data_IF_134202779489
#
_entry.id   IF_134202779489
#
_cell.length_a   1.000
_cell.length_b   1.000
_cell.length_c   1.000
_cell.angle_alpha   90.00
_cell.angle_beta   90.00
_cell.angle_gamma   90.00
#
_symmetry.space_group_name_H-M   'P 1'
#
loop_
_entity.id
_entity.type
_entity.pdbx_description
1 polymer ?
#
# COMPACT_ATOMS: atom_id res chain seq x y z
N UNK A 1 9.31 -28.78 -9.86
CA UNK A 1 9.91 -28.12 -9.09
C UNK A 1 8.78 -26.88 -9.98
N UNK A 2 7.88 -25.77 -9.20
CA UNK A 2 6.93 -25.20 -9.62
C UNK A 2 7.40 -23.70 -9.79
N UNK A 3 6.71 -23.24 -11.02
CA UNK A 3 7.22 -21.69 -11.80
C UNK A 3 7.31 -20.82 -10.09
N UNK A 4 8.13 -20.09 -10.24
CA UNK A 4 7.98 -18.92 -8.96
C UNK A 4 7.42 -17.78 -9.38
N UNK A 5 7.09 -16.94 -8.37
CA UNK A 5 6.87 -15.61 -9.28
C UNK A 5 7.30 -14.81 -9.70
N UNK A 6 8.17 -15.29 -9.33
CA UNK A 6 9.91 -14.12 -10.08
C UNK A 6 9.96 -14.61 -11.62
N UNK A 7 9.74 -16.28 -11.78
CA UNK A 7 9.72 -16.67 -13.12
C UNK A 7 8.32 -16.11 -13.67
N UNK A 8 7.41 -16.26 -13.46
CA UNK A 8 5.73 -15.33 -13.70
C UNK A 8 6.22 -13.98 -14.10
N UNK A 9 7.33 -13.22 -13.90
CA UNK A 9 7.27 -11.61 -14.04
C UNK A 9 7.31 -11.06 -12.81
N UNK A 10 6.84 -11.55 -11.77
CA UNK A 10 6.65 -10.95 -10.52
C UNK A 10 7.73 -11.11 -9.16
N UNK A 11 8.29 -10.15 -8.92
CA UNK A 11 9.48 -10.38 -8.03
C UNK A 11 9.28 -9.89 -6.74
N UNK A 12 8.75 -10.64 -6.10
CA UNK A 12 8.64 -10.18 -4.55
C UNK A 12 9.39 -8.87 -3.61
N UNK A 13 10.64 -9.70 -4.19
CA UNK A 13 11.74 -8.92 -2.79
C UNK A 13 11.99 -7.77 -3.75
N UNK A 14 11.73 -7.11 -4.83
CA UNK A 14 11.44 -6.12 -5.88
C UNK A 14 10.24 -5.36 -5.23
N UNK A 15 9.29 -6.02 -5.19
CA UNK A 15 7.99 -5.75 -4.49
C UNK A 15 8.26 -4.47 -3.33
N UNK A 16 8.87 -5.61 -2.36
CA UNK A 16 8.48 -5.08 -1.03
C UNK A 16 9.76 -4.05 -0.66
N UNK A 17 10.50 -3.96 -1.90
CA UNK A 17 11.70 -2.81 -1.67
C UNK A 17 10.77 -1.86 -2.02
N UNK A 18 10.12 -1.99 -3.27
CA UNK A 18 9.42 -0.65 -3.27
C UNK A 18 8.39 0.15 -2.63
N UNK A 19 7.86 -1.18 -1.78
CA UNK A 19 6.99 -0.77 -0.42
C UNK A 19 7.42 -0.27 0.69
N UNK A 20 8.91 -0.40 1.12
CA UNK A 20 9.59 -0.55 1.89
C UNK A 20 10.09 1.60 1.22
N UNK A 21 10.25 1.89 0.44
CA UNK A 21 10.19 3.21 0.42
C UNK A 21 9.07 3.67 -0.04
N UNK A 22 7.99 3.87 -0.20
CA UNK A 22 6.36 3.80 -0.37
C UNK A 22 6.04 4.37 0.64
N UNK A 23 6.88 3.30 1.96
CA UNK A 23 6.48 3.77 3.42
C UNK A 23 6.98 4.45 3.96
N UNK A 24 8.36 4.52 3.79
CA UNK A 24 9.11 5.79 4.19
C UNK A 24 8.13 7.43 3.97
N UNK A 25 7.78 7.58 2.44
CA UNK A 25 7.34 8.69 2.11
C UNK A 25 6.33 8.77 2.89
N UNK A 26 5.17 8.18 2.97
CA UNK A 26 4.00 8.20 3.59
C UNK A 26 4.30 8.65 5.08
N UNK A 27 5.44 8.08 5.81
CA UNK A 27 5.36 7.58 7.20
C UNK A 27 6.14 9.43 7.56
N UNK A 28 6.83 10.00 6.70
CA UNK A 28 6.93 11.66 6.60
C UNK A 28 5.58 12.01 6.91
N UNK A 29 4.79 11.83 6.03
CA UNK A 29 3.65 12.75 6.56
C UNK A 29 2.93 12.85 7.81
N UNK A 30 3.37 11.64 8.37
CA UNK A 30 1.74 11.77 9.45
C UNK A 30 2.17 12.91 10.64
N UNK A 31 3.22 13.49 10.72
CA UNK A 31 3.18 14.81 11.67
C UNK A 31 2.57 16.05 10.80
N UNK A 32 2.15 15.88 10.06
CA UNK A 32 1.69 17.26 8.92
C UNK A 32 -0.07 17.73 9.18
N UNK A 33 -0.51 16.33 10.22
CA UNK A 33 -1.53 16.76 10.44
C UNK A 33 -1.83 17.07 11.88
N UNK A 34 -2.55 18.19 12.43
CA UNK A 34 -2.25 18.51 13.94
C UNK A 34 -3.72 17.84 15.01
N UNK A 35 -4.76 17.66 13.90
CA UNK A 35 -6.25 17.57 14.16
C UNK A 35 -6.28 16.13 13.80
N UNK A 36 -5.53 14.87 13.92
CA UNK A 36 -5.81 13.63 14.27
C UNK A 36 -4.63 12.53 14.12
N UNK A 37 -4.35 11.64 15.01
CA UNK A 37 -3.52 10.95 15.05
C UNK A 37 -3.00 9.33 14.66
N UNK A 38 -2.09 9.80 14.09
CA UNK A 38 -2.00 8.19 13.21
C UNK A 38 -1.65 7.36 13.86
N UNK A 39 -2.60 5.80 14.10
CA UNK A 39 -2.77 4.98 15.06
C UNK A 39 -1.72 3.90 14.28
N UNK A 40 -2.12 3.56 13.14
CA UNK A 40 -1.56 2.83 12.06
C UNK A 40 -0.99 3.17 10.97
N UNK A 41 0.60 3.03 10.43
CA UNK A 41 0.79 3.79 9.55
C UNK A 41 0.36 2.66 7.93
N UNK A 42 1.54 2.90 7.13
CA UNK A 42 1.83 2.18 5.92
C UNK A 42 2.18 0.80 6.34
N UNK A 43 1.83 0.06 5.63
CA UNK A 43 2.05 -1.38 5.67
C UNK A 43 0.55 -2.29 5.65
N UNK A 44 -0.34 -1.59 6.31
CA UNK A 44 -1.52 -2.30 6.39
C UNK A 44 -2.54 -2.03 5.41
N UNK A 45 -3.43 -3.33 5.70
CA UNK A 45 -4.88 -3.01 4.52
C UNK A 45 -5.07 -1.52 4.41
N UNK A 46 -5.61 -0.32 5.54
CA UNK A 46 -5.79 0.34 5.54
C UNK A 46 -5.12 1.45 6.04
N UNK A 47 -4.84 2.44 5.97
CA UNK A 47 -4.60 3.13 6.92
C UNK A 47 -5.42 3.75 8.15
N UNK A 48 -5.09 3.74 9.34
CA UNK A 48 -6.06 4.26 10.78
C UNK A 48 -5.38 5.53 11.30
N UNK A 49 -6.63 6.45 11.66
CA UNK A 49 -6.33 7.31 12.02
C UNK A 49 -7.46 7.93 13.25
N UNK A 50 -6.90 8.18 14.44
CA UNK A 50 -7.95 8.80 15.69
C UNK A 50 -8.59 10.08 15.12
N UNK A 51 -9.47 10.14 15.48
CA UNK A 51 -10.57 11.26 14.68
C UNK A 51 -10.64 11.60 16.60
N UNK A 52 -11.43 12.67 16.66
CA UNK A 52 -11.73 13.39 18.02
C UNK A 52 -13.23 13.19 18.30
N UNK A 53 -12.77 12.71 19.73
CA UNK A 53 -13.91 12.04 20.45
C UNK A 53 -14.13 10.53 20.67
N UNK A 54 -12.36 9.98 20.46
CA UNK A 54 -12.05 8.88 20.58
C UNK A 54 -12.20 7.46 19.41
N UNK A 55 -12.96 7.97 18.39
CA UNK A 55 -12.94 7.47 16.94
C UNK A 55 -12.14 7.32 16.15
N UNK A 56 -11.84 5.91 15.68
CA UNK A 56 -10.93 5.40 14.76
C UNK A 56 -11.65 5.74 13.34
N UNK A 57 -10.74 6.44 12.26
CA UNK A 57 -10.75 6.42 10.66
C UNK A 57 -10.38 5.33 10.10
N UNK A 58 -10.69 4.40 9.34
CA UNK A 58 -9.82 4.07 8.72
C UNK A 58 -10.08 3.85 7.18
N UNK A 59 -9.07 4.39 6.72
CA UNK A 59 -9.30 4.72 4.98
C UNK A 59 -8.36 4.18 4.30
N UNK A 60 -9.23 3.25 3.41
CA UNK A 60 -8.28 2.45 2.30
C UNK A 60 -8.82 3.25 0.70
N UNK A 61 -8.09 3.21 -0.22
CA UNK A 61 -8.75 3.39 -1.68
C UNK A 61 -7.93 2.10 -2.44
N UNK A 62 -8.57 1.83 -3.49
CA UNK A 62 -8.06 0.66 -4.01
C UNK A 62 -8.37 1.26 -5.24
N UNK A 63 -7.57 0.42 -6.32
CA UNK A 63 -7.78 1.17 -7.60
C UNK A 63 -6.63 -0.04 -8.76
N UNK A 64 -7.26 -1.00 -9.80
CA UNK A 64 -6.53 -1.07 -10.83
C UNK A 64 -6.94 -1.02 -11.77
N UNK A 65 -8.47 -0.74 -12.26
CA UNK A 65 -9.09 -0.53 -13.35
C UNK A 65 -8.79 -1.70 -14.62
N UNK A 66 -9.44 -1.24 -15.44
CA UNK A 66 -9.03 -2.06 -16.96
C UNK A 66 -7.86 -1.97 -17.61
N UNK A 67 -6.88 -1.61 -16.79
CA UNK A 67 -5.45 -1.85 -17.12
C UNK A 67 -5.05 -3.13 -16.52
N UNK A 68 -5.14 -3.41 -15.62
CA UNK A 68 -5.16 -4.88 -15.52
C UNK A 68 -5.33 -5.55 -16.86
N UNK A 69 -6.44 -5.47 -17.31
CA UNK A 69 -6.76 -5.87 -19.14
C UNK A 69 -5.40 -5.66 -20.08
N UNK A 70 -4.37 -4.78 -20.44
CA UNK A 70 -3.17 -4.87 -20.61
C UNK A 70 -2.26 -5.44 -20.26
N UNK A 71 -2.20 -5.46 -18.80
CA UNK A 71 -1.28 -6.64 -18.27
C UNK A 71 -1.24 -8.12 -18.27
N UNK A 72 -2.76 -8.18 -18.52
CA UNK A 72 -3.20 -9.46 -19.21
C UNK A 72 -3.23 -9.72 -20.55
N UNK A 73 -3.11 -9.03 -21.39
CA UNK A 73 -2.34 -8.95 -23.00
C UNK A 73 -1.08 -9.64 -22.94
N UNK A 74 -0.02 -8.64 -22.22
CA UNK A 74 1.47 -8.58 -22.00
C UNK A 74 2.32 -9.76 -21.67
N UNK A 75 1.53 -10.51 -20.80
CA UNK A 75 1.87 -11.88 -19.81
C UNK A 75 2.98 -11.10 -19.04
N UNK A 76 2.35 -10.22 -18.07
CA UNK A 76 3.44 -9.43 -16.87
C UNK A 76 2.20 -8.56 -16.11
#
# INVERSE_FOLDING_TARGET
>A
MGLTYKEAGVDISKIKQSQAAIGKLIESTHKLQKMAKITHGFGHYAGIVEIPGGKLLATHTDGVGTKVVIANLMKK
#
